data_IF_358206393261
#
_entry.id   IF_358206393261
#
_cell.length_a   1.000
_cell.length_b   1.000
_cell.length_c   1.000
_cell.angle_alpha   90.00
_cell.angle_beta   90.00
_cell.angle_gamma   90.00
#
_symmetry.space_group_name_H-M   'P 1'
#
loop_
_entity.id
_entity.type
_entity.pdbx_description
1 polymer ?
#
# COMPACT_ATOMS: atom_id res chain seq x y z
N UNK A 1 -3.79 -12.68 -5.56
CA UNK A 1 -4.36 -11.57 -6.77
C UNK A 1 -5.56 -10.83 -5.94
N UNK A 2 -5.34 -9.84 -7.02
CA UNK A 2 -6.25 -8.25 -6.75
C UNK A 2 -6.60 -8.28 -8.06
N UNK A 3 -8.09 -8.16 -7.93
CA UNK A 3 -9.18 -7.43 -9.29
C UNK A 3 -9.74 -6.36 -9.08
N UNK A 4 -9.69 -5.55 -9.62
CA UNK A 4 -10.74 -3.43 -9.78
C UNK A 4 -11.13 -3.85 -10.75
N UNK A 5 -12.50 -3.29 -10.89
CA UNK A 5 -13.26 -3.50 -11.74
C UNK A 5 -13.96 -2.15 -11.81
N UNK A 6 -13.97 -0.98 -12.90
CA UNK A 6 -14.97 0.08 -12.77
C UNK A 6 -14.95 0.87 -11.18
N UNK A 7 -14.25 0.64 -10.71
CA UNK A 7 -14.31 1.18 -8.76
C UNK A 7 -14.22 2.72 -8.85
N UNK A 8 -15.34 3.54 -8.41
CA UNK A 8 -14.91 4.84 -8.11
C UNK A 8 -15.15 5.15 -6.64
N UNK A 9 -14.83 6.17 -5.65
CA UNK A 9 -14.81 6.54 -4.38
C UNK A 9 -15.33 8.15 -4.44
N UNK A 10 -16.72 8.64 -3.98
CA UNK A 10 -16.94 9.92 -3.66
C UNK A 10 -16.96 10.20 -2.19
N UNK A 11 -16.18 11.42 -2.00
CA UNK A 11 -16.37 11.61 -0.70
C UNK A 11 -17.83 12.91 0.01
N UNK A 12 -18.34 12.62 0.34
CA UNK A 12 -20.06 13.99 0.90
C UNK A 12 -18.49 15.20 1.34
N UNK A 13 -18.81 16.52 1.02
CA UNK A 13 -18.27 17.84 1.15
C UNK A 13 -19.16 18.39 2.72
N UNK A 14 -18.79 18.35 3.62
CA UNK A 14 -19.24 19.20 4.72
C UNK A 14 -19.36 21.08 4.53
N UNK A 15 -19.77 21.87 5.46
CA UNK A 15 -19.80 23.34 5.15
C UNK A 15 -18.52 23.68 5.29
N UNK A 16 -17.57 23.43 6.43
CA UNK A 16 -16.09 23.48 6.38
C UNK A 16 -15.24 23.15 4.98
N UNK A 17 -15.19 22.22 4.68
CA UNK A 17 -14.48 21.84 3.32
C UNK A 17 -15.04 22.22 2.15
N UNK A 18 -16.50 22.72 1.89
CA UNK A 18 -16.74 23.48 0.75
C UNK A 18 -15.77 24.60 0.92
N UNK A 19 -16.01 25.60 1.67
CA UNK A 19 -14.96 27.11 2.15
C UNK A 19 -14.01 26.88 2.06
N UNK A 20 -13.14 25.69 2.42
CA UNK A 20 -11.36 25.60 2.35
C UNK A 20 -11.39 25.28 1.17
N UNK A 21 -12.04 24.38 0.17
CA UNK A 21 -11.51 24.00 -1.16
C UNK A 21 -12.70 25.37 -2.05
N UNK A 22 -13.07 25.88 -1.59
CA UNK A 22 -13.87 27.45 -2.56
C UNK A 22 -14.97 26.43 -3.13
N UNK A 23 -15.47 25.80 -2.96
CA UNK A 23 -16.53 24.71 -4.00
C UNK A 23 -18.09 24.97 -3.27
N UNK A 24 -18.59 24.93 -4.37
CA UNK A 24 -20.26 24.26 -3.94
C UNK A 24 -20.60 22.87 -3.95
N UNK A 25 -19.77 22.17 -4.96
CA UNK A 25 -20.03 20.92 -4.63
C UNK A 25 -20.52 19.75 -3.54
N UNK A 26 -21.50 19.15 -3.48
CA UNK A 26 -21.36 18.10 -2.28
C UNK A 26 -20.45 17.28 -2.03
N UNK A 27 -19.89 16.55 -3.37
CA UNK A 27 -18.81 15.64 -2.83
C UNK A 27 -17.44 15.81 -3.95
N UNK A 28 -16.80 15.23 -3.69
CA UNK A 28 -15.51 15.13 -4.60
C UNK A 28 -15.17 13.50 -4.91
N UNK A 29 -14.52 13.30 -5.56
CA UNK A 29 -14.58 11.80 -6.11
C UNK A 29 -12.82 12.27 -5.96
N UNK A 30 -12.79 10.50 -5.21
CA UNK A 30 -10.99 10.71 -4.81
C UNK A 30 -10.54 9.62 -5.98
N UNK A 31 -11.65 8.89 -6.32
CA UNK A 31 -10.94 8.00 -7.15
C UNK A 31 -12.16 7.70 -8.62
N UNK A 32 -11.94 7.58 -10.06
CA UNK A 32 -12.49 7.65 -11.02
C UNK A 32 -12.50 6.53 -11.92
N UNK A 33 -13.67 5.56 -11.94
CA UNK A 33 -13.91 4.38 -12.53
C UNK A 33 -13.10 3.62 -13.13
N UNK A 34 -11.96 3.39 -11.78
CA UNK A 34 -10.69 2.99 -12.48
C UNK A 34 -10.63 1.22 -12.35
N UNK A 35 -9.98 1.14 -13.34
CA UNK A 35 -9.50 -0.84 -13.31
C UNK A 35 -7.96 -1.20 -13.75
N UNK A 36 -7.81 -1.95 -12.70
CA UNK A 36 -7.12 -3.27 -12.65
C UNK A 36 -6.36 -4.38 -12.07
N UNK A 37 -5.66 -4.95 -12.28
CA UNK A 37 -5.33 -6.64 -11.84
C UNK A 37 -4.22 -6.47 -11.09
N UNK A 38 -3.84 -7.22 -9.80
CA UNK A 38 -2.58 -7.49 -9.42
C UNK A 38 -2.00 -9.04 -9.22
N UNK A 39 -1.07 -9.33 -10.14
CA UNK A 39 -0.59 -11.01 -9.96
C UNK A 39 -0.20 -11.73 -9.35
N UNK A 40 -0.36 -12.77 -8.52
CA UNK A 40 0.47 -13.31 -7.51
C UNK A 40 1.81 -13.38 -7.98
N UNK A 41 3.17 -13.46 -7.54
CA UNK A 41 4.89 -13.15 -7.84
C UNK A 41 4.81 -12.56 -8.83
N UNK A 42 4.22 -11.23 -8.66
CA UNK A 42 4.42 -9.65 -8.86
C UNK A 42 4.45 -8.80 -8.15
N UNK A 43 4.88 -7.58 -8.68
CA UNK A 43 4.87 -6.42 -7.66
C UNK A 43 3.89 -5.52 -8.54
N UNK A 44 2.96 -4.76 -8.22
CA UNK A 44 2.31 -3.73 -9.15
C UNK A 44 2.65 -2.24 -7.85
N UNK A 45 2.56 -1.09 -8.62
CA UNK A 45 2.89 0.07 -8.36
C UNK A 45 1.91 0.94 -9.08
N UNK A 46 1.25 1.49 -7.82
CA UNK A 46 -0.02 2.97 -7.71
C UNK A 46 1.30 3.94 -7.22
N UNK A 47 1.80 4.63 -8.92
CA UNK A 47 2.04 5.60 -8.85
C UNK A 47 1.36 7.24 -9.52
N UNK A 48 1.73 8.21 -8.93
CA UNK A 48 0.73 9.36 -8.65
C UNK A 48 0.95 10.57 -7.72
N UNK A 49 0.50 11.70 -7.91
CA UNK A 49 1.27 12.61 -6.77
C UNK A 49 0.09 13.10 -5.80
N UNK A 50 0.78 13.68 -4.92
CA UNK A 50 0.30 13.48 -3.96
C UNK A 50 -1.50 14.07 -3.88
N UNK A 51 -2.09 13.49 -3.22
CA UNK A 51 -3.70 13.68 -3.66
C UNK A 51 -4.39 12.95 -4.96
N UNK A 52 -3.65 12.04 -5.43
CA UNK A 52 -4.19 11.63 -6.50
C UNK A 52 -5.47 10.40 -6.44
N UNK A 53 -5.21 9.96 -5.11
CA UNK A 53 -6.24 8.83 -4.85
C UNK A 53 -5.78 7.49 -4.27
N UNK A 54 -4.24 7.52 -4.36
CA UNK A 54 -3.65 5.96 -4.30
C UNK A 54 -4.03 5.57 -3.01
N UNK A 55 -3.39 6.12 -1.73
CA UNK A 55 -3.99 5.60 -0.95
C UNK A 55 -5.89 5.44 -0.33
N UNK A 56 -6.55 5.94 -0.87
CA UNK A 56 -7.89 5.42 -1.22
C UNK A 56 -8.18 4.19 -1.76
N UNK A 57 -7.11 4.56 -2.83
CA UNK A 57 -7.73 3.34 -3.39
C UNK A 57 -7.06 1.66 -2.91
N UNK A 58 -5.92 2.31 -1.99
CA UNK A 58 -4.76 1.12 -1.28
C UNK A 58 -6.06 1.10 0.17
N UNK A 59 -6.90 1.75 0.75
CA UNK A 59 -7.57 1.54 1.87
C UNK A 59 -9.24 0.68 1.69
N UNK A 60 -9.20 0.78 -0.01
CA UNK A 60 -10.89 -0.13 -0.52
C UNK A 60 -10.09 -1.03 -0.77
N UNK A 61 -9.12 -1.43 -1.20
CA UNK A 61 -8.31 -2.81 -0.75
C UNK A 61 -8.19 -3.51 0.52
N UNK A 62 -8.07 -2.87 1.73
CA UNK A 62 -7.79 -3.02 2.72
C UNK A 62 -9.42 -3.30 3.48
N UNK A 63 -10.26 -2.59 3.11
CA UNK A 63 -11.85 -2.57 3.20
C UNK A 63 -11.70 -2.09 4.56
N UNK A 64 -10.98 -0.91 4.52
CA UNK A 64 -11.21 0.56 5.34
C UNK A 64 -11.98 1.18 5.05
N UNK A 65 -12.12 0.97 3.78
CA UNK A 65 -13.15 2.04 2.71
C UNK A 65 -13.95 1.07 1.74
N UNK A 66 -15.08 1.07 1.94
CA UNK A 66 -16.38 0.85 0.91
C UNK A 66 -16.07 2.00 0.02
N UNK A 67 -16.18 0.71 -1.67
CA UNK A 67 -16.38 1.82 -3.05
C UNK A 67 -17.51 2.60 -2.97
N UNK A 68 -17.57 3.50 -3.85
CA UNK A 68 -19.34 4.20 -4.15
C UNK A 68 -19.83 3.59 -5.04
N UNK A 69 -19.21 2.81 -6.06
CA UNK A 69 -19.35 1.81 -7.04
C UNK A 69 -17.99 1.02 -7.85
N UNK A 70 -18.61 -0.15 -8.35
CA UNK A 70 -17.40 -1.14 -9.15
C UNK A 70 -17.30 -2.36 -7.75
N UNK A 71 -16.34 -2.52 -8.06
CA UNK A 71 -15.76 -4.28 -7.65
C UNK A 71 -14.58 -4.35 -7.30
N UNK A 72 -14.41 -4.33 -6.31
CA UNK A 72 -12.90 -5.39 -5.86
C UNK A 72 -12.95 -6.44 -5.44
N UNK A 73 -12.21 -7.33 -5.47
CA UNK A 73 -11.90 -8.73 -5.01
C UNK A 73 -10.06 -8.99 -4.97
N UNK A 74 -10.44 -9.29 -3.44
CA UNK A 74 -8.75 -9.76 -2.74
C UNK A 74 -8.60 -10.87 -2.55
N UNK A 75 -7.56 -12.08 -2.91
CA UNK A 75 -7.27 -13.33 -2.81
C UNK A 75 -8.72 -14.19 -2.90
N UNK A 76 -9.67 -13.85 -4.03
CA UNK A 76 -10.95 -14.44 -4.19
C UNK A 76 -12.28 -14.22 -3.33
N UNK A 77 -12.13 -13.05 -2.70
CA UNK A 77 -13.30 -12.48 -1.58
C UNK A 77 -13.61 -11.35 -2.22
N UNK A 78 -14.49 -11.02 -2.19
CA UNK A 78 -15.07 -9.73 -2.49
C UNK A 78 -14.98 -8.41 -0.69
N UNK A 79 -14.47 -7.23 -1.16
CA UNK A 79 -13.98 -6.17 -0.15
C UNK A 79 -15.52 -6.23 0.60
N UNK A 80 -16.35 -5.92 -0.23
CA UNK A 80 -17.50 -5.10 0.32
C UNK A 80 -18.67 -6.47 0.95
N UNK A 81 -18.59 -7.90 0.11
CA UNK A 81 -19.61 -8.37 1.03
C UNK A 81 -18.78 -9.55 1.71
N UNK A 82 -17.85 -9.84 1.75
CA UNK A 82 -16.67 -10.89 2.87
C UNK A 82 -15.31 -10.09 3.00
N UNK A 83 -15.61 -9.09 3.63
CA UNK A 83 -14.53 -8.14 4.50
C UNK A 83 -13.22 -8.70 5.58
N UNK A 84 -14.32 -9.76 6.16
CA UNK A 84 -13.73 -10.11 7.48
C UNK A 84 -12.59 -11.56 6.63
N UNK A 85 -13.34 -12.05 5.84
CA UNK A 85 -12.48 -13.40 4.70
C UNK A 85 -11.30 -12.57 4.02
N UNK A 86 -10.96 -11.68 3.53
CA UNK A 86 -10.20 -10.52 3.21
C UNK A 86 -9.35 -9.97 4.23
N UNK A 87 -9.44 -9.00 5.13
CA UNK A 87 -8.75 -8.87 6.28
C UNK A 87 -7.79 -10.40 6.59
N UNK A 88 -8.34 -11.40 6.82
CA UNK A 88 -7.12 -12.92 7.13
C UNK A 88 -5.97 -13.24 6.16
N UNK A 89 -6.48 -12.60 4.83
CA UNK A 89 -5.35 -12.69 3.64
C UNK A 89 -4.85 -11.48 3.26
N UNK A 90 -4.84 -10.70 3.89
CA UNK A 90 -4.20 -9.42 3.41
C UNK A 90 -3.66 -8.91 4.89
N UNK A 91 -2.09 -8.37 4.39
CA UNK A 91 -0.92 -7.39 5.42
C UNK A 91 -1.28 -6.04 4.81
N UNK A 92 -1.14 -5.02 5.59
CA UNK A 92 -2.14 -3.56 4.98
C UNK A 92 -0.94 -2.72 5.90
N UNK A 93 0.32 -2.19 5.64
CA UNK A 93 1.14 -1.24 5.87
C UNK A 93 0.70 0.45 5.56
N UNK A 94 0.47 1.12 6.17
CA UNK A 94 0.46 2.71 6.16
C UNK A 94 1.56 3.31 7.04
N UNK A 95 1.81 4.64 6.11
CA UNK A 95 3.01 5.57 7.06
C UNK A 95 2.29 6.42 8.37
N UNK A 96 0.80 6.19 8.54
CA UNK A 96 0.37 6.75 9.26
C UNK A 96 -0.22 5.83 10.49
N UNK A 97 -0.05 4.62 9.92
CA UNK A 97 -0.53 3.48 11.38
C UNK A 97 0.17 3.85 12.63
N UNK A 98 -0.44 4.10 13.99
CA UNK A 98 0.47 4.54 15.59
C UNK A 98 0.34 3.25 15.46
N UNK A 99 1.47 3.11 16.31
CA UNK A 99 1.41 1.57 17.59
C UNK A 99 0.89 1.85 18.64
N UNK A 100 0.61 1.29 19.54
CA UNK A 100 0.91 1.33 21.11
C UNK A 100 2.27 1.85 21.41
N UNK A 101 1.85 2.93 22.31
CA UNK A 101 3.80 3.30 22.69
C UNK A 101 4.16 2.67 23.94
N UNK A 102 2.85 2.46 25.00
CA UNK A 102 3.30 1.27 26.02
C UNK A 102 3.71 -0.03 25.86
N UNK A 103 4.00 -0.53 25.06
CA UNK A 103 3.94 -1.75 24.52
C UNK A 103 5.23 -2.44 23.69
N UNK A 104 5.53 -3.06 24.21
CA UNK A 104 7.40 -3.76 23.00
C UNK A 104 6.88 -4.11 21.56
N UNK A 105 7.72 -4.40 20.73
CA UNK A 105 7.66 -4.75 19.48
C UNK A 105 7.01 -6.57 19.82
N UNK A 106 7.33 -7.11 20.82
CA UNK A 106 6.81 -8.77 20.66
C UNK A 106 5.47 -8.54 21.46
N UNK A 107 4.85 -7.81 22.58
CA UNK A 107 3.83 -7.66 22.71
C UNK A 107 2.69 -6.85 21.55
N UNK A 108 3.08 -6.21 20.79
CA UNK A 108 2.45 -5.99 19.79
C UNK A 108 2.34 -6.62 18.97
N UNK A 109 3.38 -7.67 18.31
CA UNK A 109 2.92 -8.66 17.26
C UNK A 109 2.41 -9.87 17.80
N UNK A 110 3.06 -10.11 19.33
CA UNK A 110 1.66 -11.34 19.95
C UNK A 110 0.11 -11.29 20.05
N UNK A 111 -0.15 -9.63 20.18
CA UNK A 111 -1.34 -9.36 20.36
C UNK A 111 -2.30 -9.44 18.97
N UNK A 112 -1.29 -8.60 17.99
CA UNK A 112 -1.82 -9.14 16.12
C UNK A 112 -2.13 -10.67 15.94
N UNK A 113 -0.87 -11.50 16.24
CA UNK A 113 -0.61 -13.22 16.14
C UNK A 113 -2.39 -13.76 16.78
N UNK A 114 -2.84 -13.00 18.01
CA UNK A 114 -3.65 -13.57 19.14
C UNK A 114 -5.21 -13.46 18.30
N UNK A 115 -5.04 -12.24 17.69
CA UNK A 115 -6.28 -11.75 17.00
C UNK A 115 -6.61 -12.37 15.14
N UNK A 116 -5.31 -12.55 15.02
CA UNK A 116 -5.44 -14.12 13.89
C UNK A 116 -5.92 -15.25 14.29
N UNK A 117 -5.73 -16.07 15.19
CA UNK A 117 -5.97 -16.81 15.96
C UNK A 117 -4.82 -17.59 15.71
N UNK A 118 -3.69 -17.39 15.62
CA UNK A 118 -2.60 -17.89 15.17
C UNK A 118 -2.45 -18.92 16.59
N UNK A 119 -1.83 -20.48 15.98
CA UNK A 119 -1.76 -20.96 17.38
C UNK A 119 -0.35 -20.49 18.27
N UNK A 120 0.01 -21.05 19.50
CA UNK A 120 1.34 -20.64 19.71
C UNK A 120 2.46 -20.72 19.46
N UNK A 121 2.81 -21.86 19.37
CA UNK A 121 4.01 -22.32 18.50
C UNK A 121 4.48 -21.59 17.18
N UNK A 122 3.49 -21.75 16.32
CA UNK A 122 3.80 -20.95 15.01
C UNK A 122 3.93 -19.25 15.25
N UNK A 123 2.94 -18.78 15.94
CA UNK A 123 3.26 -17.05 16.32
C UNK A 123 4.94 -16.86 16.83
N UNK A 124 5.20 -17.86 17.62
CA UNK A 124 6.51 -17.90 18.16
C UNK A 124 7.39 -17.74 16.95
N UNK A 125 7.06 -18.84 16.58
CA UNK A 125 8.58 -18.72 15.59
C UNK A 125 8.42 -18.11 14.34
N UNK A 126 6.75 -17.71 13.79
CA UNK A 126 7.17 -17.00 12.97
C UNK A 126 7.47 -15.33 13.33
N UNK A 127 7.13 -15.07 14.28
CA UNK A 127 7.47 -13.80 15.06
C UNK A 127 9.14 -13.57 14.90
N UNK A 128 9.67 -14.46 15.90
CA UNK A 128 11.21 -14.94 16.26
C UNK A 128 11.79 -14.95 14.21
N UNK A 129 11.05 -15.36 13.13
CA UNK A 129 11.77 -15.21 11.72
C UNK A 129 11.46 -13.39 11.28
N UNK A 130 10.54 -13.01 11.55
CA UNK A 130 10.24 -11.64 11.25
C UNK A 130 11.30 -10.82 11.69
N UNK A 131 11.58 -11.20 13.19
CA UNK A 131 12.46 -9.91 13.95
C UNK A 131 14.02 -10.55 13.75
N UNK A 132 14.01 -11.71 13.49
CA UNK A 132 15.36 -11.50 12.82
C UNK A 132 15.56 -11.06 11.13
N UNK A 133 14.40 -11.14 10.58
CA UNK A 133 14.44 -10.41 9.15
C UNK A 133 14.86 -9.12 9.07
N UNK A 134 13.84 -8.70 10.16
CA UNK A 134 13.75 -6.97 9.95
C UNK A 134 14.81 -6.40 11.32
N UNK A 135 15.76 -6.96 11.85
CA UNK A 135 16.43 -6.51 12.63
C UNK A 135 15.77 -5.95 14.01
N UNK A 136 14.80 -6.81 14.41
CA UNK A 136 14.15 -6.19 15.67
C UNK A 136 14.39 -6.54 17.23
N UNK A 137 14.98 -7.62 17.01
CA UNK A 137 15.82 -8.36 18.27
C UNK A 137 16.95 -7.45 19.09
N UNK A 138 17.88 -6.42 18.06
CA UNK A 138 18.03 -5.45 18.50
C UNK A 138 17.71 -4.49 19.95
N UNK A 139 16.49 -4.32 19.35
CA UNK A 139 15.47 -3.22 19.87
C UNK A 139 14.08 -3.88 20.73
N UNK A 140 13.96 -5.15 20.69
CA UNK A 140 13.14 -6.29 21.20
C UNK A 140 12.56 -5.63 22.74
N UNK A 141 13.32 -5.36 23.11
CA UNK A 141 13.00 -4.71 24.58
C UNK A 141 12.62 -3.30 24.73
N UNK A 142 12.86 -2.46 24.21
CA UNK A 142 12.35 -1.32 23.77
C UNK A 142 10.76 -0.77 24.06
N UNK A 143 10.28 -0.40 24.50
CA UNK A 143 8.52 0.65 24.33
C UNK A 143 8.96 1.21 23.21
N UNK A 144 7.56 0.81 22.34
CA UNK A 144 7.40 1.93 21.11
C UNK A 144 7.24 2.86 20.77
N UNK A 145 6.85 3.65 22.40
CA UNK A 145 6.82 5.09 22.42
C UNK A 145 8.70 5.80 22.27
N UNK A 146 9.92 5.18 22.60
CA UNK A 146 11.21 5.51 22.77
C UNK A 146 11.75 4.71 21.32
N UNK A 147 11.09 4.35 20.60
CA UNK A 147 11.83 4.10 19.20
C UNK A 147 11.84 5.14 18.22
N UNK A 148 12.76 4.91 17.50
CA UNK A 148 13.03 6.01 16.21
C UNK A 148 11.57 5.46 15.09
N UNK A 149 11.59 6.75 14.19
CA UNK A 149 10.71 5.95 13.30
C UNK A 149 10.88 5.08 12.18
N UNK A 150 12.29 4.76 11.59
CA UNK A 150 12.28 3.61 11.39
C UNK A 150 12.21 2.08 12.30
N UNK A 151 12.32 2.32 13.13
CA UNK A 151 12.09 1.08 14.46
C UNK A 151 10.85 1.04 14.31
N UNK A 152 9.83 1.99 14.49
CA UNK A 152 8.26 1.55 14.73
C UNK A 152 7.97 1.63 13.53
N UNK A 153 8.26 1.45 12.02
CA UNK A 153 8.03 0.99 11.02
C UNK A 153 8.67 -0.28 10.88
N UNK A 154 9.50 -0.75 11.15
CA UNK A 154 10.20 -2.25 11.31
C UNK A 154 8.85 -2.94 12.19
N UNK A 155 8.71 -2.37 13.09
CA UNK A 155 7.64 -3.21 13.71
C UNK A 155 6.08 -3.15 13.23
N UNK A 156 5.75 -2.08 12.58
CA UNK A 156 4.43 -1.88 11.95
C UNK A 156 4.41 -2.60 11.05
N UNK A 157 5.62 -3.22 10.19
CA UNK A 157 5.82 -4.56 9.23
C UNK A 157 5.37 -5.46 9.84
N UNK A 158 6.50 -6.14 10.78
CA UNK A 158 6.48 -7.23 11.64
C UNK A 158 4.79 -7.42 11.78
N UNK A 159 3.96 -7.03 12.80
CA UNK A 159 2.73 -6.94 13.23
C UNK A 159 1.58 -7.00 11.46
N UNK A 160 1.67 -6.38 10.46
CA UNK A 160 1.23 -6.56 9.22
C UNK A 160 1.40 -8.06 8.82
N UNK A 161 2.77 -8.70 8.82
CA UNK A 161 3.26 -9.70 8.66
C UNK A 161 3.08 -11.30 8.86
N UNK A 162 2.78 -10.72 10.73
CA UNK A 162 2.47 -12.40 11.44
C UNK A 162 1.55 -12.98 10.69
N UNK A 163 0.54 -12.73 10.66
CA UNK A 163 -0.35 -13.70 9.90
C UNK A 163 0.12 -14.53 8.54
N UNK A 164 0.82 -14.19 7.80
CA UNK A 164 1.64 -14.64 6.69
C UNK A 164 0.38 -14.33 5.74
N UNK A 165 0.44 -13.11 5.41
CA UNK A 165 -0.47 -12.53 4.51
C UNK A 165 -0.24 -13.52 2.43
N UNK A 166 -1.36 -13.26 2.42
CA UNK A 166 -1.64 -14.22 0.61
C UNK A 166 -1.47 -12.82 -0.33
N UNK A 167 -1.36 -11.58 0.28
CA UNK A 167 -1.62 -9.96 0.01
C UNK A 167 -1.00 -9.45 0.75
N UNK A 168 -0.11 -8.24 -0.20
CA UNK A 168 0.71 -7.15 1.22
C UNK A 168 0.66 -6.33 0.26
N UNK A 169 -0.21 -5.47 0.52
CA UNK A 169 -0.69 -3.70 0.52
C UNK A 169 0.42 -2.65 1.22
N UNK A 170 1.24 -2.10 0.82
CA UNK A 170 2.22 -1.21 0.97
C UNK A 170 2.03 0.36 1.09
N UNK A 171 1.45 1.76 1.72
CA UNK A 171 0.95 2.83 1.46
C UNK A 171 2.50 3.68 1.87
N UNK A 172 2.51 3.96 0.60
CA UNK A 172 4.29 4.80 0.80
C UNK A 172 5.16 4.03 1.50
N UNK A 173 5.53 2.97 2.05
CA UNK A 173 6.86 2.23 2.95
C UNK A 173 7.77 3.18 3.13
N UNK A 174 8.50 3.94 2.73
CA UNK A 174 9.93 4.53 2.77
C UNK A 174 9.81 5.66 2.56
N UNK A 175 8.69 6.10 2.79
CA UNK A 175 8.32 7.55 2.64
C UNK A 175 9.11 8.43 4.35
N UNK A 176 9.88 8.99 4.41
CA UNK A 176 10.52 9.84 5.62
C UNK A 176 11.39 9.01 6.13
N UNK A 177 12.11 7.81 5.77
CA UNK A 177 12.73 6.57 6.34
C UNK A 177 14.29 6.98 5.93
N UNK A 178 15.43 6.70 6.96
CA UNK A 178 16.50 7.08 6.46
C UNK A 178 17.04 5.57 5.31
N UNK A 179 18.01 5.86 4.26
CA UNK A 179 18.41 4.63 3.57
C UNK A 179 18.55 3.11 3.88
N UNK A 180 19.24 3.12 4.87
CA UNK A 180 19.33 1.68 5.81
C UNK A 180 17.91 1.07 5.66
N UNK A 181 17.12 1.87 6.22
CA UNK A 181 15.87 1.27 6.99
C UNK A 181 14.89 1.11 5.21
N UNK A 182 14.69 1.87 4.55
CA UNK A 182 14.08 2.24 3.11
C UNK A 182 14.34 0.57 2.57
N UNK A 183 16.09 0.68 2.35
CA UNK A 183 16.86 -1.14 1.54
C UNK A 183 15.86 -1.73 2.14
N UNK A 184 15.87 -1.73 3.66
CA UNK A 184 15.53 -3.33 4.45
C UNK A 184 14.19 -3.78 3.59
N UNK A 185 13.42 -2.68 3.63
CA UNK A 185 11.58 -2.75 3.24
C UNK A 185 11.56 -3.16 1.59
N UNK A 186 12.86 -2.27 1.05
CA UNK A 186 12.71 -2.76 -0.46
C UNK A 186 13.13 -4.48 -0.55
N UNK A 187 13.58 -4.81 0.20
CA UNK A 187 14.32 -6.05 0.29
C UNK A 187 13.38 -6.89 0.43
N UNK A 188 12.47 -6.78 1.86
CA UNK A 188 11.14 -7.29 2.33
C UNK A 188 10.49 -7.67 1.23
N UNK A 189 9.84 -6.42 0.51
CA UNK A 189 8.67 -6.46 -1.09
C UNK A 189 9.55 -7.60 -1.53
N UNK A 190 11.11 -7.80 -2.27
CA UNK A 190 10.90 -8.89 -3.43
C UNK A 190 10.92 -10.04 -2.75
N UNK A 191 11.22 -10.48 -1.03
CA UNK A 191 10.95 -11.59 -0.54
C UNK A 191 10.00 -12.12 -0.48
N UNK A 192 8.48 -10.59 -0.85
CA UNK A 192 7.30 -10.99 -0.66
C UNK A 192 7.14 -11.76 -2.14
N UNK A 193 7.62 -11.31 -2.99
CA UNK A 193 7.50 -11.46 -4.85
C UNK A 193 7.94 -13.12 -4.66
N UNK A 194 9.38 -13.16 -4.10
CA UNK A 194 9.82 -14.96 -4.48
C UNK A 194 9.50 -15.68 -3.85
N UNK A 195 8.16 -14.87 -2.40
CA UNK A 195 7.41 -15.86 -2.10
C UNK A 195 6.00 -16.57 -2.64
N UNK A 196 5.81 -16.19 -4.01
CA UNK A 196 4.80 -16.10 -5.25
C UNK A 196 3.46 -15.19 -4.38
N UNK A 197 3.87 -14.22 -3.17
CA UNK A 197 2.48 -13.38 -2.99
C UNK A 197 2.35 -12.24 -4.05
N UNK A 198 0.73 -11.62 -3.73
CA UNK A 198 0.56 -10.61 -4.42
C UNK A 198 1.25 -9.40 -3.77
N UNK A 199 1.78 -8.77 -4.32
CA UNK A 199 2.21 -7.30 -3.77
C UNK A 199 1.56 -5.54 -4.49
N UNK A 200 1.35 -4.81 -4.10
CA UNK A 200 0.83 -3.84 -4.20
C UNK A 200 1.44 -2.80 -3.23
N UNK A 201 1.95 -1.81 -4.00
CA UNK A 201 2.66 -0.47 -2.89
C UNK A 201 2.18 0.97 -3.71
N UNK A 202 2.45 1.78 -3.30
CA UNK A 202 1.96 3.24 -3.58
C UNK A 202 3.22 3.63 -3.83
N UNK A 203 3.66 4.50 -4.58
CA UNK A 203 4.84 5.35 -4.44
C UNK A 203 4.50 6.77 -5.06
N UNK A 204 4.97 7.87 -4.95
CA UNK A 204 5.48 8.84 -5.71
C UNK A 204 6.96 9.04 -6.23
N UNK A 205 7.67 8.33 -5.71
CA UNK A 205 9.02 8.55 -5.94
C UNK A 205 9.37 7.27 -6.70
N UNK A 206 9.88 7.75 -8.28
CA UNK A 206 10.22 6.77 -9.61
C UNK A 206 11.07 5.90 -9.58
N UNK A 207 12.31 6.12 -9.09
CA UNK A 207 13.17 5.15 -8.65
C UNK A 207 13.01 4.10 -7.59
N UNK A 208 11.73 4.01 -6.79
CA UNK A 208 11.60 2.60 -5.99
C UNK A 208 10.76 1.85 -7.09
N UNK A 209 9.90 2.78 -7.93
CA UNK A 209 9.08 1.42 -8.71
C UNK A 209 9.83 1.17 -9.86
N UNK A 210 10.87 2.02 -10.41
CA UNK A 210 12.19 1.46 -11.47
C UNK A 210 12.77 0.36 -10.91
N UNK A 211 13.02 0.21 -9.13
CA UNK A 211 13.50 -0.95 -8.53
C UNK A 211 13.05 -2.05 -8.15
N UNK A 212 11.68 -2.07 -7.93
CA UNK A 212 10.80 -2.86 -7.43
C UNK A 212 9.78 -3.45 -8.08
N UNK A 213 9.04 -2.34 -9.23
CA UNK A 213 7.95 -3.01 -9.77
C UNK A 213 8.10 -3.81 -11.52
N UNK A 214 7.29 -4.57 -11.43
CA UNK A 214 6.97 -5.32 -12.82
C UNK A 214 5.89 -5.00 -13.52
N UNK A 215 4.60 -4.30 -12.50
CA UNK A 215 3.90 -3.60 -12.94
C UNK A 215 2.93 -2.54 -12.74
N UNK A 216 3.03 -1.43 -13.22
CA UNK A 216 2.39 0.06 -12.85
C UNK A 216 1.46 0.38 -12.85
N UNK A 217 0.11 1.28 -12.52
CA UNK A 217 -0.72 2.15 -12.64
C UNK A 217 0.01 3.57 -12.01
N UNK A 218 -0.52 4.49 -12.90
CA UNK A 218 -0.39 6.04 -12.69
C UNK A 218 -1.93 6.59 -12.52
N UNK A 219 -1.62 7.02 -11.42
CA UNK A 219 -2.65 7.84 -10.27
C UNK A 219 -2.96 9.16 -10.80
N UNK A 220 -3.84 10.16 -11.85
CA UNK A 220 -3.65 11.48 -11.36
C UNK A 220 -5.19 12.09 -11.24
N UNK A 221 -4.99 12.76 -10.07
CA UNK A 221 -7.04 13.00 -10.17
C UNK A 221 -8.23 12.58 -9.94
N UNK A 222 -7.89 11.06 -9.62
CA UNK A 222 -8.70 10.49 -9.12
C UNK A 222 -8.82 9.21 -10.28
N UNK A 223 -8.29 9.68 -11.38
CA UNK A 223 -8.30 8.85 -12.59
C UNK A 223 -7.16 7.32 -12.86
N UNK A 224 -7.26 6.79 -13.61
CA UNK A 224 -5.95 5.85 -13.96
C UNK A 224 -5.95 6.70 -15.03
N UNK A 225 -4.32 7.14 -15.55
CA UNK A 225 -4.19 7.80 -16.38
C UNK A 225 -2.97 6.98 -17.44
N UNK A 226 -2.28 5.98 -16.84
CA UNK A 226 -1.30 4.72 -17.53
C UNK A 226 -1.21 3.60 -16.78
N UNK A 227 -1.68 2.63 -17.49
CA UNK A 227 -1.29 1.21 -17.04
C UNK A 227 -0.82 0.21 -17.82
N UNK A 228 0.21 -0.39 -17.67
CA UNK A 228 0.83 -1.36 -18.62
C UNK A 228 2.84 -2.30 -17.22
N UNK A 229 2.73 -3.32 -18.00
CA UNK A 229 3.92 -3.63 -17.16
C UNK A 229 5.14 -2.95 -17.28
N UNK A 230 6.44 -2.69 -16.68
CA UNK A 230 7.51 -1.26 -16.34
C UNK A 230 8.36 -2.07 -17.64
N UNK A 231 8.54 -3.29 -18.03
CA UNK A 231 8.92 -3.25 -19.28
C UNK A 231 8.65 -2.59 -20.48
N UNK A 232 7.26 -2.27 -21.12
CA UNK A 232 6.63 -1.69 -21.26
C UNK A 232 6.89 -0.45 -21.52
N UNK A 233 6.54 0.39 -20.02
CA UNK A 233 6.87 1.66 -19.97
C UNK A 233 8.22 2.10 -20.05
N UNK A 234 9.10 1.07 -19.91
CA UNK A 234 10.61 1.48 -20.39
C UNK A 234 10.95 1.35 -21.92
N UNK A 235 10.13 0.54 -22.72
CA UNK A 235 10.08 1.06 -24.33
C UNK A 235 9.36 1.85 -24.51
N UNK A 236 8.18 2.08 -24.40
CA UNK A 236 7.61 3.40 -24.81
C UNK A 236 8.32 4.40 -24.51
N UNK A 237 9.10 4.54 -23.35
CA UNK A 237 9.86 6.05 -22.80
C UNK A 237 11.37 5.90 -22.88
N UNK A 238 11.64 5.30 -23.79
CA UNK A 238 13.06 4.96 -24.15
C UNK A 238 14.28 5.93 -24.08
N UNK A 239 13.40 7.47 -25.10
CA UNK A 239 14.24 8.53 -25.38
C UNK A 239 14.41 9.30 -24.08
N UNK A 240 13.67 9.53 -22.78
CA UNK A 240 13.53 10.37 -22.24
C UNK A 240 13.54 9.56 -20.24
N UNK A 241 14.01 10.14 -19.50
CA UNK A 241 13.97 9.22 -18.17
C UNK A 241 12.79 8.75 -17.61
N UNK A 242 12.62 7.56 -16.66
CA UNK A 242 11.62 7.67 -16.38
C UNK A 242 10.84 8.30 -15.86
N UNK A 243 11.46 9.49 -15.15
CA UNK A 243 10.97 10.16 -14.22
C UNK A 243 10.25 11.73 -15.27
N UNK A 244 10.74 11.77 -16.20
CA UNK A 244 10.37 12.56 -17.67
C UNK A 244 9.04 12.21 -18.11
N UNK A 245 9.13 10.67 -18.46
CA UNK A 245 8.30 10.15 -18.60
C UNK A 245 6.53 9.89 -18.16
N UNK A 246 6.74 9.75 -16.57
CA UNK A 246 5.89 10.16 -15.59
C UNK A 246 5.20 11.61 -15.55
N UNK A 247 6.36 12.85 -15.54
CA UNK A 247 5.47 14.02 -15.37
C UNK A 247 5.24 14.30 -16.77
N UNK A 248 5.35 13.67 -18.02
CA UNK A 248 4.70 13.46 -19.23
C UNK A 248 3.08 13.33 -19.19
N UNK A 249 2.95 12.10 -19.10
CA UNK A 249 2.05 11.32 -18.93
C UNK A 249 0.68 11.84 -17.98
N UNK A 250 0.98 12.49 -16.66
CA UNK A 250 0.44 13.24 -15.59
C UNK A 250 0.12 14.53 -16.58
N UNK A 251 0.89 15.45 -17.50
CA UNK A 251 0.79 16.60 -17.64
C UNK A 251 -0.83 16.20 -19.19
N UNK A 252 0.03 15.52 -19.63
CA UNK A 252 -0.94 14.82 -21.21
C UNK A 252 -2.69 14.79 -20.42
N UNK A 253 -2.67 13.97 -19.17
CA UNK A 253 -3.98 13.95 -18.90
C UNK A 253 -4.63 15.19 -18.30
N UNK A 254 -3.82 15.60 -18.03
CA UNK A 254 -4.27 17.80 -17.13
C UNK A 254 -4.27 18.64 -18.20
N UNK A 255 -4.49 18.03 -19.50
CA UNK A 255 -4.58 18.94 -20.94
C UNK A 255 -5.69 18.39 -21.72
N UNK A 256 -6.70 17.78 -21.39
CA UNK A 256 -7.47 17.17 -22.22
C UNK A 256 -8.86 17.33 -21.25
N UNK A 257 -8.73 18.38 -20.13
CA UNK A 257 -10.21 19.05 -19.43
C UNK A 257 -10.02 20.40 -19.43
N UNK A 258 -9.93 21.16 -20.79
CA UNK A 258 -10.12 22.57 -20.75
C UNK A 258 -11.11 22.33 -22.10
#
# INVERSE_FOLDING_TARGET
MIKVKSVSKAFKLNKAQKKERQTNASSINAVNNISFECQPGRVFSLLGPNGAGKTTTLRMLATILVPTSGEIEVAGHSVTSKPKLVRSKIGFLTGSTKLYDRLTPGEVVDYFGKLHQMEKTELRDRKDELFTQLGVHEFSKKRIGQMSTGMKQKVSIARSMIHNPEVVIFDEPTSGLDVITANSIIELIRQCKESNRTVIFSSHIMSEVDLLCDDLAIISKGDLVYKDSMDNYRKQFSDISLTEAFIKVVNDNSSQEV
#
